data_IF_901286356723
#
_entry.id   IF_901286356723
#
_cell.length_a   1.000
_cell.length_b   1.000
_cell.length_c   1.000
_cell.angle_alpha   90.00
_cell.angle_beta   90.00
_cell.angle_gamma   90.00
#
_symmetry.space_group_name_H-M   'P 1'
#
loop_
_entity.id
_entity.type
_entity.pdbx_description
1 polymer ?
#
# COMPACT_ATOMS: atom_id res chain seq x y z
N UNK A 1 15.41 -76.33 -20.98
CA UNK A 1 14.93 -74.53 -21.51
C UNK A 1 15.46 -73.74 -21.96
N UNK A 2 15.68 -72.72 -22.68
CA UNK A 2 16.36 -71.54 -23.30
C UNK A 2 15.43 -70.26 -23.13
N UNK A 3 16.20 -69.90 -22.08
CA UNK A 3 16.51 -68.31 -22.80
C UNK A 3 17.30 -67.61 -21.99
N UNK A 4 17.77 -66.71 -22.56
CA UNK A 4 18.49 -65.44 -22.18
C UNK A 4 17.20 -64.03 -21.94
N UNK A 5 18.23 -63.52 -20.73
CA UNK A 5 17.79 -62.05 -20.94
C UNK A 5 19.06 -61.18 -19.77
N UNK A 6 19.83 -61.08 -20.16
CA UNK A 6 20.49 -59.93 -21.31
C UNK A 6 20.76 -58.42 -20.34
N UNK A 7 21.71 -57.71 -19.59
CA UNK A 7 22.28 -56.45 -18.96
C UNK A 7 21.69 -55.57 -20.34
N UNK A 8 21.33 -54.35 -19.82
CA UNK A 8 21.20 -53.45 -20.56
C UNK A 8 21.89 -52.00 -19.91
N UNK A 9 23.44 -51.91 -20.14
CA UNK A 9 24.09 -50.67 -19.56
C UNK A 9 23.56 -49.26 -20.05
N UNK A 10 22.72 -48.37 -19.25
CA UNK A 10 22.46 -47.46 -20.05
C UNK A 10 23.39 -45.95 -19.75
N UNK A 11 24.22 -45.58 -20.70
CA UNK A 11 25.05 -44.38 -20.50
C UNK A 11 24.53 -42.98 -20.52
N UNK A 12 24.62 -42.55 -19.58
CA UNK A 12 24.18 -41.43 -19.22
C UNK A 12 25.38 -40.44 -19.82
N UNK A 13 25.02 -39.73 -20.97
CA UNK A 13 26.10 -38.86 -21.71
C UNK A 13 26.05 -37.32 -20.79
N UNK A 14 27.05 -37.14 -20.13
CA UNK A 14 26.75 -35.84 -19.17
C UNK A 14 27.36 -34.73 -20.19
N UNK A 15 26.38 -34.07 -21.02
CA UNK A 15 26.64 -32.96 -21.39
C UNK A 15 27.13 -31.60 -20.69
N UNK A 16 28.30 -31.30 -20.80
CA UNK A 16 28.70 -30.18 -20.22
C UNK A 16 28.73 -28.80 -20.70
N UNK A 17 27.60 -28.13 -20.38
CA UNK A 17 27.30 -26.46 -20.73
C UNK A 17 28.87 -25.32 -20.27
N UNK A 18 29.26 -25.60 -20.99
CA UNK A 18 30.46 -24.01 -21.02
C UNK A 18 29.91 -22.93 -21.49
N UNK A 19 29.08 -22.23 -20.62
CA UNK A 19 28.43 -20.94 -21.08
C UNK A 19 29.52 -19.61 -20.40
N UNK A 20 30.70 -19.37 -21.66
CA UNK A 20 31.47 -18.26 -21.29
C UNK A 20 31.22 -17.38 -20.57
N UNK A 21 32.65 -16.87 -20.12
CA UNK A 21 32.53 -15.70 -19.00
C UNK A 21 32.58 -14.62 -20.56
N UNK A 22 31.82 -13.67 -20.44
CA UNK A 22 31.84 -12.58 -21.05
C UNK A 22 32.83 -11.26 -20.36
N UNK A 23 33.99 -11.22 -20.46
CA UNK A 23 34.80 -10.09 -19.45
C UNK A 23 34.61 -8.88 -20.27
N UNK A 24 34.23 -7.67 -20.14
CA UNK A 24 34.02 -6.15 -20.60
C UNK A 24 35.12 -5.89 -20.21
N UNK A 25 35.95 -5.45 -20.60
CA UNK A 25 37.09 -4.81 -20.16
C UNK A 25 37.06 -3.16 -20.82
N UNK A 26 36.29 -2.33 -20.31
CA UNK A 26 36.85 -0.81 -20.72
C UNK A 26 36.11 -0.18 -19.74
N UNK A 27 36.39 1.17 -18.95
CA UNK A 27 38.11 1.86 -19.38
C UNK A 27 37.85 2.97 -18.73
N UNK A 28 38.71 3.33 -17.98
CA UNK A 28 39.09 4.55 -17.06
C UNK A 28 39.29 5.85 -18.40
N UNK A 29 38.60 6.87 -18.59
CA UNK A 29 38.53 8.36 -19.11
C UNK A 29 38.49 9.03 -18.51
N UNK A 30 39.63 9.52 -16.96
CA UNK A 30 39.17 10.50 -16.66
C UNK A 30 40.11 12.05 -17.79
N UNK A 31 38.92 12.70 -17.37
CA UNK A 31 39.40 14.47 -18.06
C UNK A 31 39.34 15.22 -16.48
N UNK A 32 40.02 15.93 -16.15
CA UNK A 32 39.64 17.01 -15.31
C UNK A 32 40.46 18.48 -16.00
N UNK A 33 39.79 19.17 -15.25
CA UNK A 33 40.32 20.93 -15.46
C UNK A 33 40.36 21.97 -16.55
N UNK A 34 40.28 23.42 -16.69
CA UNK A 34 40.18 24.08 -15.52
C UNK A 34 38.92 25.05 -15.61
N UNK A 35 38.40 25.22 -14.45
CA UNK A 35 38.14 26.44 -14.33
C UNK A 35 37.89 28.03 -15.03
N UNK A 36 36.33 28.40 -14.90
CA UNK A 36 36.48 30.14 -15.49
C UNK A 36 35.27 30.33 -14.27
N UNK A 37 35.72 31.38 -13.28
CA UNK A 37 35.28 32.58 -13.14
C UNK A 37 35.45 33.35 -13.63
N UNK A 38 34.49 34.34 -13.77
CA UNK A 38 34.37 35.66 -13.78
C UNK A 38 34.01 36.61 -12.35
N UNK A 39 34.92 36.59 -11.58
CA UNK A 39 34.37 37.87 -10.39
C UNK A 39 34.43 39.22 -10.44
N UNK A 40 33.43 40.22 -10.46
CA UNK A 40 33.28 41.52 -10.89
C UNK A 40 32.67 42.46 -9.94
N UNK A 41 33.32 42.40 -8.80
CA UNK A 41 32.81 43.70 -7.53
C UNK A 41 33.19 45.15 -8.40
N UNK A 42 33.00 46.31 -7.15
CA UNK A 42 33.39 47.29 -6.97
C UNK A 42 32.83 48.29 -8.12
N UNK A 43 32.01 49.47 -7.38
CA UNK A 43 31.53 50.13 -6.33
C UNK A 43 30.46 51.41 -6.61
N UNK A 44 30.11 52.11 -5.91
CA UNK A 44 30.82 52.54 -4.52
C UNK A 44 29.44 53.55 -3.76
N UNK A 45 29.15 53.92 -2.12
CA UNK A 45 28.92 55.05 -2.08
C UNK A 45 27.55 55.11 -1.08
N UNK A 46 27.90 54.97 -0.27
CA UNK A 46 27.31 55.76 0.86
C UNK A 46 27.65 57.26 0.98
N UNK A 47 26.68 57.98 1.23
CA UNK A 47 26.87 58.16 3.41
C UNK A 47 25.62 58.86 3.63
N UNK A 48 25.06 58.80 4.76
CA UNK A 48 24.82 59.73 6.22
C UNK A 48 23.23 59.93 6.24
N UNK A 49 22.17 60.13 7.35
CA UNK A 49 22.54 60.50 8.28
C UNK A 49 21.34 60.15 9.23
N UNK A 50 21.16 60.39 10.66
CA UNK A 50 21.70 59.79 12.05
C UNK A 50 20.34 59.95 12.79
N UNK A 51 20.49 59.78 14.07
CA UNK A 51 19.94 59.52 15.20
C UNK A 51 18.72 58.99 15.46
N UNK A 52 17.59 58.39 16.45
CA UNK A 52 18.28 57.96 17.99
C UNK A 52 16.97 58.43 19.11
N UNK A 53 17.32 57.33 19.52
CA UNK A 53 15.94 57.48 20.70
C UNK A 53 16.01 56.31 21.83
N UNK A 54 16.66 56.72 23.21
CA UNK A 54 16.48 55.96 24.49
C UNK A 54 15.43 56.17 25.08
N UNK A 55 14.33 55.53 26.04
CA UNK A 55 14.22 54.52 26.70
C UNK A 55 13.69 54.48 27.76
N UNK A 56 13.32 53.16 28.27
CA UNK A 56 12.65 53.09 29.52
C UNK A 56 11.31 52.22 29.83
N UNK A 57 11.15 51.08 30.74
CA UNK A 57 10.77 50.52 31.35
C UNK A 57 9.43 51.61 32.16
N UNK A 58 7.94 50.96 32.80
CA UNK A 58 7.43 51.26 34.05
C UNK A 58 6.42 49.99 34.14
N UNK A 59 6.01 49.16 34.77
CA UNK A 59 4.97 48.50 35.72
C UNK A 59 5.35 48.59 37.11
N UNK A 60 4.58 48.52 38.34
CA UNK A 60 3.33 47.61 38.21
C UNK A 60 2.56 48.18 39.22
N UNK A 61 1.07 47.77 39.72
CA UNK A 61 0.31 47.68 40.80
C UNK A 61 -0.77 47.82 41.30
N UNK A 62 -1.27 46.44 41.54
CA UNK A 62 -2.57 46.89 42.71
C UNK A 62 -4.38 47.23 42.41
N UNK A 63 -5.36 46.61 42.74
CA UNK A 63 -5.97 45.85 43.38
C UNK A 63 -7.13 45.76 43.37
N UNK A 64 -7.87 44.74 43.83
CA UNK A 64 -9.54 44.21 44.65
C UNK A 64 -10.44 44.78 43.76
N UNK A 65 -11.88 44.19 43.70
CA UNK A 65 -11.93 42.53 44.60
C UNK A 65 -13.43 42.10 44.26
N UNK A 66 -13.45 40.75 43.77
CA UNK A 66 -14.78 39.76 44.69
C UNK A 66 -15.50 40.14 44.61
N UNK A 67 -17.32 39.43 44.24
CA UNK A 67 -18.01 38.11 44.41
C UNK A 67 -18.56 37.44 43.37
N UNK A 68 -18.34 36.02 43.67
CA UNK A 68 -19.45 34.87 43.57
C UNK A 68 -20.51 35.01 43.23
N UNK A 69 -21.29 34.16 42.41
CA UNK A 69 -21.24 32.69 42.34
C UNK A 69 -21.68 32.20 41.44
N UNK A 70 -22.06 30.76 40.95
CA UNK A 70 -21.42 29.68 39.65
C UNK A 70 -22.96 29.64 39.25
N UNK A 71 -22.36 29.37 37.79
CA UNK A 71 -23.07 28.21 36.42
C UNK A 71 -22.27 27.53 35.96
N UNK A 72 -22.66 26.33 35.88
CA UNK A 72 -22.41 25.50 34.88
C UNK A 72 -20.63 25.33 33.77
N UNK A 73 -20.06 24.50 34.29
CA UNK A 73 -19.05 23.96 33.68
C UNK A 73 -19.76 23.86 31.87
N UNK A 74 -19.06 25.03 31.35
CA UNK A 74 -18.63 24.61 29.96
C UNK A 74 -17.83 23.28 29.51
N UNK A 75 -18.14 22.04 29.90
CA UNK A 75 -16.75 21.35 29.31
C UNK A 75 -16.48 21.52 27.81
N UNK A 76 -15.56 21.86 27.89
CA UNK A 76 -14.89 22.45 26.37
C UNK A 76 -15.40 20.83 25.66
N UNK A 77 -15.56 21.33 24.22
CA UNK A 77 -15.53 20.26 23.03
C UNK A 77 -13.65 20.20 23.24
N UNK A 78 -13.12 18.96 23.49
CA UNK A 78 -12.06 18.61 23.34
C UNK A 78 -12.01 18.84 21.88
N UNK A 79 -11.49 20.61 21.48
CA UNK A 79 -10.52 20.31 19.97
C UNK A 79 -9.74 19.63 19.90
N UNK A 80 -9.51 18.51 18.47
CA UNK A 80 -8.42 17.93 18.58
C UNK A 80 -7.17 18.43 18.02
N UNK A 81 -6.66 18.45 19.47
CA UNK A 81 -5.38 19.49 18.89
C UNK A 81 -4.38 18.90 17.79
N UNK A 82 -4.15 20.31 17.00
CA UNK A 82 -3.35 20.04 16.05
C UNK A 82 -2.53 18.93 16.03
N UNK A 83 -2.02 17.56 15.81
CA UNK A 83 -0.74 16.89 16.04
C UNK A 83 0.02 17.54 15.45
N UNK A 84 1.40 18.08 16.78
CA UNK A 84 2.48 18.45 16.49
C UNK A 84 3.61 16.88 15.76
N UNK A 85 3.26 16.61 15.09
CA UNK A 85 4.51 15.59 13.94
C UNK A 85 4.39 16.33 12.92
N UNK A 86 5.74 15.26 12.44
CA UNK A 86 6.73 16.26 11.51
C UNK A 86 7.52 14.92 11.03
N UNK A 87 7.42 15.39 9.43
CA UNK A 87 8.42 14.54 8.75
C UNK A 87 9.83 14.78 8.93
N UNK A 88 10.49 13.29 9.07
CA UNK A 88 12.06 13.11 9.13
C UNK A 88 11.82 12.97 10.90
N UNK A 89 11.13 13.37 11.52
CA UNK A 89 11.24 12.91 13.03
C UNK A 89 11.05 11.18 13.32
N UNK A 90 12.08 11.01 14.55
CA UNK A 90 11.94 9.78 14.88
C UNK A 90 10.63 9.07 15.63
N UNK A 91 10.03 8.02 14.56
CA UNK A 91 8.78 7.47 15.04
C UNK A 91 8.76 7.27 17.26
N UNK A 92 9.40 6.52 17.26
CA UNK A 92 9.32 6.61 19.18
C UNK A 92 9.21 7.73 19.46
N UNK A 93 9.29 8.93 18.95
CA UNK A 93 8.80 10.00 19.51
C UNK A 93 7.66 10.86 18.91
N UNK A 94 7.50 10.30 17.74
CA UNK A 94 6.39 10.67 17.46
C UNK A 94 4.99 9.75 18.33
N UNK A 95 5.33 8.91 18.81
CA UNK A 95 4.63 7.70 19.21
C UNK A 95 4.57 8.10 20.68
N UNK A 96 5.42 8.76 21.81
CA UNK A 96 5.25 9.74 22.71
C UNK A 96 4.29 10.63 22.33
N UNK A 97 4.42 11.44 21.75
CA UNK A 97 3.99 12.56 21.17
C UNK A 97 2.02 12.35 21.30
N UNK A 98 1.82 11.43 20.03
CA UNK A 98 0.29 11.18 20.33
C UNK A 98 -0.27 10.25 21.08
N UNK A 99 0.95 9.52 22.01
CA UNK A 99 -0.11 8.95 23.50
C UNK A 99 -0.09 10.29 24.46
N UNK A 100 0.56 11.59 24.72
CA UNK A 100 0.82 12.14 25.30
C UNK A 100 -0.31 12.91 24.99
N UNK A 101 -0.96 13.07 23.67
CA UNK A 101 -2.51 13.47 23.48
C UNK A 101 -3.65 13.13 23.22
N UNK A 102 -3.48 11.89 24.19
CA UNK A 102 -4.56 11.23 24.46
C UNK A 102 -5.16 10.01 23.28
N UNK A 103 -4.45 9.46 22.08
CA UNK A 103 -4.19 8.70 21.26
C UNK A 103 -3.50 7.63 21.91
N UNK A 104 -4.19 6.16 22.03
CA UNK A 104 -4.04 4.59 22.38
C UNK A 104 -3.61 3.86 20.95
N UNK A 105 -2.62 2.64 21.07
CA UNK A 105 -2.47 1.77 19.99
C UNK A 105 -3.60 1.34 19.68
N UNK A 106 -4.28 1.15 18.35
CA UNK A 106 -5.40 0.70 17.76
C UNK A 106 -5.29 -0.80 17.92
N UNK A 107 -5.16 -1.86 18.73
CA UNK A 107 -5.19 -2.64 18.97
C UNK A 107 -6.27 -3.72 18.34
N UNK A 108 -7.08 -2.91 17.66
CA UNK A 108 -8.41 -3.11 16.98
C UNK A 108 -8.44 -3.38 15.60
N UNK A 109 -9.45 -4.02 14.88
CA UNK A 109 -9.56 -4.35 13.81
C UNK A 109 -8.29 -5.39 13.30
N UNK A 110 -7.48 -5.26 11.80
CA UNK A 110 -6.60 -6.32 11.17
C UNK A 110 -5.25 -6.52 12.57
N UNK A 111 -5.10 -7.51 12.45
CA UNK A 111 -3.74 -8.03 13.25
C UNK A 111 -2.34 -7.60 12.50
N UNK A 112 -1.44 -7.47 13.58
CA UNK A 112 0.00 -7.40 12.67
C UNK A 112 0.09 -8.19 12.12
N UNK A 113 0.97 -8.08 11.01
CA UNK A 113 1.54 -8.78 9.43
C UNK A 113 2.46 -9.69 10.37
N UNK A 114 2.48 -10.65 11.49
CA UNK A 114 3.66 -11.25 12.19
C UNK A 114 4.52 -11.87 11.35
N UNK A 115 3.79 -12.16 9.67
CA UNK A 115 4.60 -13.12 8.87
C UNK A 115 5.62 -12.07 8.22
N UNK A 116 5.66 -10.86 8.13
CA UNK A 116 6.56 -9.70 7.81
C UNK A 116 7.82 -9.68 8.78
N UNK A 117 9.01 -9.44 8.25
CA UNK A 117 10.11 -9.93 9.15
C UNK A 117 9.84 -8.31 10.04
N UNK A 118 9.89 -7.55 9.05
CA UNK A 118 10.38 -5.40 9.82
C UNK A 118 8.72 -5.79 11.05
N UNK A 119 7.62 -6.56 10.76
CA UNK A 119 6.24 -6.22 11.11
C UNK A 119 6.42 -7.05 12.52
N UNK A 120 6.98 -7.99 12.24
CA UNK A 120 7.85 -8.77 13.71
C UNK A 120 8.79 -8.18 14.15
N UNK A 121 9.50 -7.58 13.34
CA UNK A 121 11.31 -7.09 14.81
C UNK A 121 10.28 -6.00 15.23
N UNK A 122 9.68 -5.31 14.63
CA UNK A 122 8.89 -3.63 15.51
C UNK A 122 7.55 -4.37 16.91
N UNK A 123 7.30 -5.38 16.26
CA UNK A 123 6.30 -5.74 17.26
C UNK A 123 6.71 -6.26 18.60
N UNK A 124 8.24 -7.56 18.38
CA UNK A 124 9.08 -7.88 19.53
C UNK A 124 9.77 -6.55 19.63
N UNK A 125 9.97 -4.92 19.25
CA UNK A 125 9.99 -3.95 20.22
C UNK A 125 9.03 -3.23 20.86
N UNK A 126 8.01 -3.61 20.71
CA UNK A 126 6.91 -3.33 21.90
C UNK A 126 6.02 -2.34 21.03
N UNK A 127 6.37 -1.87 19.64
CA UNK A 127 5.33 -1.26 19.14
C UNK A 127 4.34 -1.98 18.81
N UNK A 128 3.51 -2.66 19.74
CA UNK A 128 1.85 -2.96 19.19
C UNK A 128 0.96 -2.64 18.19
N UNK A 129 1.17 -1.21 18.11
CA UNK A 129 0.26 -0.65 17.20
C UNK A 129 0.51 -0.70 15.47
N UNK A 130 1.76 -1.53 15.54
CA UNK A 130 2.23 -1.97 13.84
C UNK A 130 1.13 -3.02 13.01
N UNK A 131 0.25 -2.38 11.67
CA UNK A 131 -0.21 -3.63 10.98
C UNK A 131 0.96 -4.08 10.35
N UNK A 132 1.16 -3.42 9.24
CA UNK A 132 1.83 -3.91 7.92
C UNK A 132 3.21 -3.15 7.55
N UNK A 133 4.00 -3.61 6.88
CA UNK A 133 5.32 -3.44 5.96
C UNK A 133 5.81 -3.07 4.44
N UNK A 134 5.87 -2.21 4.04
CA UNK A 134 5.77 -2.39 2.29
C UNK A 134 7.55 -2.95 1.48
N UNK A 135 7.21 -4.14 1.37
CA UNK A 135 8.53 -4.67 0.91
C UNK A 135 9.47 -4.20 -0.39
N UNK A 136 8.77 -2.97 -0.67
CA UNK A 136 9.47 -2.26 -1.82
C UNK A 136 10.64 -1.68 -1.03
N UNK A 137 11.38 -1.79 -1.03
CA UNK A 137 13.28 -1.23 -0.49
C UNK A 137 12.98 -0.17 0.41
N UNK A 138 11.67 0.39 0.49
CA UNK A 138 11.41 1.59 1.27
C UNK A 138 11.47 1.05 2.93
N UNK A 139 10.71 0.47 3.14
CA UNK A 139 10.51 -0.38 4.23
C UNK A 139 9.40 0.33 4.95
N UNK A 140 8.91 1.33 4.62
CA UNK A 140 7.49 2.31 5.13
C UNK A 140 6.53 0.94 5.67
N UNK A 141 6.35 1.51 7.00
CA UNK A 141 5.46 0.94 7.98
C UNK A 141 4.15 1.24 7.99
N UNK A 142 3.12 0.65 8.31
CA UNK A 142 1.89 1.71 9.00
C UNK A 142 1.67 1.37 10.59
N UNK A 143 1.25 2.35 11.25
CA UNK A 143 0.89 1.97 12.67
C UNK A 143 -0.04 2.92 13.02
N UNK A 144 -0.70 2.25 13.99
CA UNK A 144 -2.33 3.03 13.76
C UNK A 144 -2.50 3.27 15.40
N UNK A 145 -3.28 4.36 15.55
CA UNK A 145 -3.62 4.78 17.21
C UNK A 145 -5.25 4.93 17.01
N UNK A 146 -5.97 5.14 18.07
CA UNK A 146 -7.57 5.67 18.51
C UNK A 146 -7.48 6.12 19.17
N UNK A 147 -8.69 7.48 19.20
CA UNK A 147 -8.67 7.96 20.48
C UNK A 147 -10.31 8.23 21.06
N UNK A 148 -10.79 8.88 22.51
CA UNK A 148 -11.62 8.54 22.42
C UNK A 148 -12.95 9.05 21.72
N UNK A 149 -12.77 9.83 20.64
CA UNK A 149 -14.30 10.14 20.12
C UNK A 149 -14.02 8.87 18.96
N UNK A 150 -13.26 8.12 18.48
CA UNK A 150 -13.30 6.76 17.63
C UNK A 150 -12.48 7.46 16.76
N UNK A 151 -11.74 8.28 16.57
CA UNK A 151 -10.97 8.68 15.06
C UNK A 151 -9.74 8.27 14.92
N UNK A 152 -9.35 7.38 14.29
CA UNK A 152 -8.27 6.64 13.74
C UNK A 152 -6.77 7.51 13.58
N UNK A 153 -6.05 7.46 13.89
CA UNK A 153 -4.82 7.86 12.94
C UNK A 153 -3.92 7.01 12.79
N UNK A 154 -3.50 7.27 11.60
CA UNK A 154 -2.19 6.12 11.20
C UNK A 154 -1.52 6.87 10.88
N UNK A 155 -0.02 6.41 11.17
CA UNK A 155 1.16 6.88 10.51
C UNK A 155 2.22 5.96 10.04
N UNK A 156 2.82 6.60 9.11
CA UNK A 156 3.76 5.68 8.01
C UNK A 156 5.00 6.55 8.48
N UNK A 157 6.04 5.54 9.14
CA UNK A 157 7.55 5.86 9.19
C UNK A 157 8.00 4.53 8.05
N UNK A 158 9.27 5.01 7.37
CA UNK A 158 10.57 4.55 7.06
C UNK A 158 11.41 4.27 7.66
N UNK A 159 12.33 2.94 7.33
CA UNK A 159 13.77 3.08 8.20
C UNK A 159 14.57 4.21 8.08
N UNK A 160 15.52 4.43 9.01
CA UNK A 160 16.15 5.77 8.75
C UNK A 160 18.13 5.47 8.41
N UNK A 161 18.24 4.03 8.99
CA UNK A 161 19.40 3.06 8.08
C UNK A 161 19.11 2.22 8.22
N UNK A 162 20.05 0.95 7.82
CA UNK A 162 19.87 -0.40 7.70
C UNK A 162 18.61 -1.03 8.36
N UNK A 163 18.11 -0.97 9.95
CA UNK A 163 17.66 -1.53 10.50
C UNK A 163 16.13 -0.96 10.42
N UNK A 164 15.67 -2.10 11.23
CA UNK A 164 13.88 -2.06 12.21
C UNK A 164 14.07 -1.16 13.26
N UNK A 165 15.14 -1.06 14.11
CA UNK A 165 15.02 -0.10 15.39
C UNK A 165 15.75 1.69 15.33
N UNK A 166 15.61 2.15 14.06
CA UNK A 166 15.43 3.69 13.75
C UNK A 166 14.55 3.78 12.50
N UNK A 167 13.05 4.33 12.92
CA UNK A 167 12.54 4.97 12.14
C UNK A 167 12.13 6.35 12.27
N UNK A 168 12.09 6.89 10.80
CA UNK A 168 11.59 8.24 10.98
C UNK A 168 9.76 8.36 10.42
N UNK A 169 9.24 9.13 11.05
CA UNK A 169 7.96 9.61 10.68
C UNK A 169 7.84 9.85 8.96
N UNK A 170 7.20 9.57 7.76
CA UNK A 170 7.18 9.79 6.50
C UNK A 170 6.06 10.40 6.31
N UNK A 171 4.73 10.19 7.36
CA UNK A 171 3.67 10.53 6.63
C UNK A 171 2.49 10.03 7.65
N UNK A 172 1.24 10.97 7.99
CA UNK A 172 0.22 10.67 8.93
C UNK A 172 -1.36 11.28 8.64
N UNK A 173 -2.52 10.73 8.97
CA UNK A 173 -3.50 11.28 8.53
C UNK A 173 -4.55 10.59 9.80
N UNK A 174 -5.81 11.39 10.16
CA UNK A 174 -6.68 11.12 10.73
C UNK A 174 -8.06 11.15 10.19
N UNK A 175 -8.50 9.74 9.77
CA UNK A 175 -10.15 9.01 9.85
C UNK A 175 -11.04 9.59 10.82
N UNK A 176 -12.11 10.14 10.54
CA UNK A 176 -13.03 10.54 11.93
C UNK A 176 -13.54 9.54 11.90
N UNK A 177 -14.17 9.11 12.96
CA UNK A 177 -14.67 8.38 13.76
C UNK A 177 -16.23 8.44 13.20
N UNK A 178 -16.95 7.43 12.43
CA UNK A 178 -18.45 7.24 11.92
C UNK A 178 -18.94 6.82 13.61
N UNK A 179 -20.06 7.50 14.17
CA UNK A 179 -20.56 7.32 15.49
C UNK A 179 -21.43 5.99 14.86
N UNK A 180 -21.34 4.82 15.05
CA UNK A 180 -21.95 3.69 14.82
C UNK A 180 -23.21 3.59 15.73
N UNK A 181 -24.07 4.60 15.36
CA UNK A 181 -25.21 4.30 15.99
C UNK A 181 -26.42 5.52 15.50
N UNK A 182 -26.68 5.66 14.43
CA UNK A 182 -27.99 5.90 13.68
C UNK A 182 -28.23 5.09 12.15
N UNK A 183 -28.32 4.16 11.78
CA UNK A 183 -29.19 3.52 10.60
C UNK A 183 -30.12 3.86 10.17
N UNK A 184 -29.89 5.80 9.53
CA UNK A 184 -31.54 6.43 8.84
C UNK A 184 -30.65 7.74 7.55
N UNK A 185 -30.82 6.80 6.87
CA UNK A 185 -30.79 8.29 5.40
C UNK A 185 -30.25 9.73 5.53
N UNK A 186 -28.50 9.39 5.48
CA UNK A 186 -28.05 10.56 5.17
C UNK A 186 -27.93 9.92 3.51
N UNK A 187 -28.87 10.72 2.82
CA UNK A 187 -28.71 10.65 1.53
C UNK A 187 -27.79 11.61 0.92
N UNK A 188 -25.96 10.62 1.08
CA UNK A 188 -25.07 11.61 -0.09
C UNK A 188 -25.35 11.86 -1.17
N UNK A 189 -24.73 12.95 -1.84
CA UNK A 189 -24.42 13.17 -2.95
C UNK A 189 -24.03 11.39 -3.84
N UNK A 190 -24.54 10.68 -3.53
CA UNK A 190 -23.29 9.57 -4.56
C UNK A 190 -23.01 10.04 -6.18
N UNK A 191 -21.71 10.82 -6.40
CA UNK A 191 -21.30 10.88 -7.40
C UNK A 191 -21.14 9.53 -7.99
N UNK A 192 -21.55 9.54 -9.75
CA UNK A 192 -22.48 8.04 -9.93
C UNK A 192 -20.74 7.52 -10.18
N UNK A 193 -20.63 6.19 -9.59
CA UNK A 193 -19.57 5.70 -9.87
C UNK A 193 -19.05 5.69 -11.30
N UNK A 194 -17.84 5.73 -11.89
CA UNK A 194 -17.94 5.92 -13.31
C UNK A 194 -18.04 4.31 -13.87
N UNK A 195 -17.46 3.36 -13.14
CA UNK A 195 -17.52 1.81 -13.45
C UNK A 195 -17.70 1.04 -12.16
N UNK A 196 -18.25 -0.44 -12.54
CA UNK A 196 -18.09 -1.13 -11.17
C UNK A 196 -17.29 -2.47 -11.67
N UNK A 197 -16.22 -2.99 -10.41
CA UNK A 197 -15.42 -4.02 -10.92
C UNK A 197 -14.02 -3.64 -11.23
N UNK A 198 -13.38 -4.61 -11.47
CA UNK A 198 -11.89 -3.99 -11.94
C UNK A 198 -11.76 -3.30 -13.71
N UNK A 199 -10.99 -2.21 -13.79
CA UNK A 199 -10.03 -1.93 -14.86
C UNK A 199 -8.90 -1.32 -14.93
N UNK A 200 -8.35 -1.71 -16.27
CA UNK A 200 -6.78 -1.02 -16.48
C UNK A 200 -6.41 0.20 -16.61
N UNK A 201 -5.56 0.69 -16.77
CA UNK A 201 -4.95 2.12 -17.70
C UNK A 201 -3.50 1.87 -17.74
N UNK A 202 -3.02 2.66 -18.67
CA UNK A 202 -1.44 3.16 -18.54
C UNK A 202 -1.17 4.55 -19.44
N UNK A 203 -0.20 5.65 -18.30
CA UNK A 203 -0.29 7.11 -19.23
C UNK A 203 0.82 6.28 -19.95
N UNK A 204 1.83 5.77 -19.82
CA UNK A 204 2.96 5.81 -20.82
C UNK A 204 3.08 4.75 -22.05
N UNK A 205 2.22 4.34 -22.01
CA UNK A 205 1.87 3.40 -23.94
C UNK A 205 3.08 2.35 -23.39
N UNK A 206 4.28 1.98 -22.58
CA UNK A 206 4.86 1.00 -22.55
C UNK A 206 4.20 -0.22 -22.11
N UNK A 207 5.05 -1.22 -22.68
CA UNK A 207 4.68 -3.16 -22.74
C UNK A 207 5.27 -3.76 -21.21
N UNK A 208 5.20 -2.65 -20.20
CA UNK A 208 5.44 -2.66 -18.58
C UNK A 208 4.97 -1.77 -17.76
N UNK A 209 4.43 -2.42 -16.14
CA UNK A 209 3.99 -1.55 -15.38
C UNK A 209 2.90 -0.55 -15.58
N UNK A 210 1.56 -1.04 -15.79
CA UNK A 210 0.46 -0.91 -15.78
C UNK A 210 -0.60 -0.60 -14.38
N UNK A 211 -1.08 0.63 -14.09
CA UNK A 211 -2.13 0.31 -13.20
C UNK A 211 -3.24 -0.60 -13.11
N UNK A 212 -3.92 -0.56 -11.86
CA UNK A 212 -5.66 -0.91 -12.10
C UNK A 212 -6.52 0.03 -10.98
N UNK A 213 -7.56 -0.15 -10.79
CA UNK A 213 -8.54 0.43 -10.08
C UNK A 213 -9.53 -0.84 -9.90
N UNK A 214 -10.29 -0.84 -8.84
CA UNK A 214 -11.15 -1.83 -8.68
C UNK A 214 -12.42 -0.55 -8.17
N UNK A 215 -13.20 -0.85 -8.36
CA UNK A 215 -14.67 -0.14 -7.47
C UNK A 215 -15.73 -0.90 -6.99
N UNK A 216 -15.92 -1.16 -6.32
CA UNK A 216 -16.84 -2.17 -5.68
C UNK A 216 -18.39 -1.33 -5.60
N UNK A 217 -19.52 -2.39 -5.72
CA UNK A 217 -21.09 -1.23 -5.64
C UNK A 217 -21.19 -0.61 -4.38
N UNK A 218 -20.57 -0.81 -3.52
CA UNK A 218 -20.59 0.44 -2.16
C UNK A 218 -19.68 0.97 -1.98
N UNK A 219 -19.16 2.03 -3.23
CA UNK A 219 -18.12 2.51 -3.47
C UNK A 219 -16.64 2.21 -2.98
N UNK A 220 -16.37 1.12 -2.21
CA UNK A 220 -15.26 0.77 -1.72
C UNK A 220 -14.18 0.76 -3.37
N UNK A 221 -12.83 1.27 -3.00
CA UNK A 221 -12.02 1.61 -4.10
C UNK A 221 -10.70 1.10 -3.49
N UNK A 222 -9.99 0.76 -4.52
CA UNK A 222 -8.69 -0.05 -4.56
C UNK A 222 -7.67 0.47 -5.91
N UNK A 223 -6.68 1.14 -5.95
CA UNK A 223 -5.91 1.39 -6.78
C UNK A 223 -4.45 0.90 -6.91
N UNK A 224 -3.95 0.29 -7.48
CA UNK A 224 -2.60 -0.76 -7.46
C UNK A 224 -2.08 0.14 -9.02
N UNK A 225 -0.43 -0.25 -8.69
CA UNK A 225 0.60 -0.43 -9.52
C UNK A 225 1.24 -1.71 -9.96
N UNK A 226 0.78 -2.40 -10.93
CA UNK A 226 1.05 -3.72 -11.53
C UNK A 226 2.51 -3.90 -12.00
N UNK A 227 3.64 -4.02 -11.33
CA UNK A 227 4.68 -4.57 -11.58
C UNK A 227 4.69 -5.66 -12.33
N UNK A 228 6.02 -6.21 -12.58
CA UNK A 228 5.96 -7.83 -13.32
C UNK A 228 5.97 -8.95 -12.32
N UNK A 229 6.08 -8.71 -11.35
CA UNK A 229 6.33 -9.99 -9.79
C UNK A 229 5.28 -9.40 -8.59
N UNK A 230 4.97 -8.31 -8.70
CA UNK A 230 4.22 -7.83 -7.32
C UNK A 230 3.08 -6.53 -8.02
N UNK A 231 2.45 -6.49 -7.17
CA UNK A 231 1.79 -5.02 -7.21
C UNK A 231 1.45 -4.17 -5.85
N UNK A 232 1.46 -3.10 -5.94
CA UNK A 232 1.60 -2.42 -5.17
C UNK A 232 0.36 -1.42 -4.95
N UNK A 233 -0.27 -1.61 -3.72
CA UNK A 233 -1.24 -0.55 -3.28
C UNK A 233 -0.93 1.21 -3.49
N UNK A 234 -1.99 1.85 -4.26
CA UNK A 234 -1.72 3.63 -4.32
C UNK A 234 -2.64 3.83 -3.64
N UNK A 235 -4.04 2.94 -3.73
CA UNK A 235 -5.24 3.82 -2.84
C UNK A 235 -6.17 3.04 -2.46
N UNK A 236 -6.05 3.04 -0.92
CA UNK A 236 -7.61 2.22 -0.47
C UNK A 236 -8.78 3.09 0.29
N UNK A 237 -9.87 3.37 -0.17
CA UNK A 237 -10.72 4.27 0.39
C UNK A 237 -12.13 4.16 -0.51
N UNK A 238 -13.44 5.28 0.09
CA UNK A 238 -14.50 5.25 -0.83
C UNK A 238 -13.89 6.11 -2.01
N UNK A 239 -14.28 5.84 -3.03
CA UNK A 239 -14.45 6.62 -4.56
C UNK A 239 -14.60 8.07 -4.28
N UNK A 240 -13.66 8.76 -4.67
CA UNK A 240 -13.89 10.44 -4.60
C UNK A 240 -13.32 10.08 -5.80
N UNK A 241 -13.72 12.27 -6.64
CA UNK A 241 -13.45 12.26 -8.11
C UNK A 241 -13.20 13.84 -8.02
N UNK A 242 -11.43 13.94 -7.67
CA UNK A 242 -10.42 13.00 -8.33
C UNK A 242 -9.97 11.81 -6.50
N UNK A 243 -9.57 10.90 -6.95
CA UNK A 243 -8.75 10.30 -6.05
C UNK A 243 -7.49 10.70 -6.14
N UNK A 244 -6.73 11.11 -4.49
CA UNK A 244 -5.95 11.12 -4.11
C UNK A 244 -4.82 10.07 -4.01
N UNK A 245 -3.40 10.18 -4.52
CA UNK A 245 -2.86 8.34 -4.10
C UNK A 245 -1.95 8.60 -2.98
N UNK A 246 -2.23 7.33 -2.31
CA UNK A 246 -1.44 7.35 -0.97
C UNK A 246 -0.17 6.72 -1.25
N UNK A 247 0.27 6.41 -2.14
CA UNK A 247 1.98 6.34 -2.25
C UNK A 247 2.85 7.04 -1.86
N UNK A 248 2.59 8.56 -1.63
CA UNK A 248 3.27 9.62 -1.17
C UNK A 248 4.01 10.24 -2.52
N UNK A 249 3.20 10.03 -3.64
CA UNK A 249 3.93 10.79 -4.49
C UNK A 249 3.19 11.95 -5.00
N UNK A 250 1.99 12.37 -3.66
CA UNK A 250 1.55 13.23 -4.00
C UNK A 250 0.39 13.35 -5.24
N UNK A 251 0.71 12.50 -6.49
CA UNK A 251 -0.20 12.71 -7.48
C UNK A 251 -1.84 12.32 -7.15
N UNK A 252 -2.46 12.41 -8.55
CA UNK A 252 -4.07 12.49 -8.65
C UNK A 252 -4.43 11.47 -9.66
N UNK A 253 -5.52 10.86 -9.34
CA UNK A 253 -6.27 10.60 -10.46
C UNK A 253 -7.90 11.04 -10.41
N UNK A 254 -7.97 11.86 -11.99
CA UNK A 254 -9.36 12.68 -12.08
C UNK A 254 -10.04 11.53 -13.13
N UNK A 255 -11.37 11.17 -12.91
CA UNK A 255 -11.89 10.34 -13.90
C UNK A 255 -12.87 10.80 -14.37
N UNK A 256 -12.58 11.12 -16.01
CA UNK A 256 -14.02 12.26 -16.65
C UNK A 256 -14.16 11.54 -18.05
N UNK A 257 -15.15 11.65 -18.64
CA UNK A 257 -15.33 11.32 -20.27
C UNK A 257 -15.23 10.08 -20.53
N UNK A 258 -15.22 9.31 -19.65
CA UNK A 258 -14.66 7.73 -19.69
C UNK A 258 -13.29 7.61 -19.71
N UNK A 259 -11.99 8.32 -19.39
CA UNK A 259 -10.82 8.58 -19.06
C UNK A 259 -10.26 8.72 -17.93
N UNK A 260 -9.07 8.06 -17.44
CA UNK A 260 -8.59 8.69 -16.17
C UNK A 260 -7.28 9.28 -16.63
N UNK A 261 -7.27 10.69 -16.09
CA UNK A 261 -6.32 11.94 -16.35
C UNK A 261 -5.66 11.81 -14.96
N UNK A 262 -4.09 11.72 -14.98
CA UNK A 262 -2.90 12.17 -14.09
C UNK A 262 -2.94 13.07 -13.38
N UNK A 263 -3.15 13.64 -11.98
CA UNK A 263 -3.00 14.93 -11.66
C UNK A 263 -1.37 15.61 -10.75
N UNK A 264 -0.67 16.79 -11.24
CA UNK A 264 0.32 16.43 -10.32
C UNK A 264 -0.05 16.92 -8.97
N UNK A 265 0.86 17.40 -8.02
CA UNK A 265 0.84 17.60 -6.70
C UNK A 265 0.00 19.36 -6.38
N UNK A 266 0.14 20.04 -7.44
CA UNK A 266 -1.01 21.26 -7.65
C UNK A 266 -2.36 21.08 -7.91
N UNK A 267 -2.84 19.56 -7.99
CA UNK A 267 -4.06 19.43 -8.29
C UNK A 267 -4.50 19.95 -10.23
N UNK A 268 -3.42 20.08 -10.88
CA UNK A 268 -3.56 20.23 -12.09
C UNK A 268 -3.29 19.26 -12.75
N UNK A 269 -3.72 18.84 -13.94
CA UNK A 269 -3.50 17.89 -15.17
C UNK A 269 -2.15 17.28 -15.49
N UNK A 270 -1.82 16.44 -15.23
CA UNK A 270 0.04 16.38 -15.59
C UNK A 270 0.14 16.30 -16.88
N UNK A 271 1.22 16.68 -17.64
CA UNK A 271 1.92 16.22 -18.82
C UNK A 271 2.96 16.06 -18.78
N UNK A 272 3.64 15.01 -20.06
CA UNK A 272 5.18 14.31 -19.90
C UNK A 272 4.86 13.22 -20.43
N UNK A 273 3.84 12.65 -20.14
CA UNK A 273 3.29 11.11 -20.36
C UNK A 273 3.83 10.15 -21.50
N UNK A 274 4.09 11.22 -22.56
CA UNK A 274 3.84 10.53 -23.83
C UNK A 274 4.75 11.39 -24.80
N UNK A 275 5.37 11.83 -24.37
CA UNK A 275 6.26 13.32 -25.37
C UNK A 275 5.80 14.39 -24.27
N UNK A 276 6.92 15.44 -24.76
CA UNK A 276 6.72 16.92 -23.87
C UNK A 276 5.35 17.83 -24.50
N UNK A 277 4.70 18.15 -23.44
CA UNK A 277 3.69 19.00 -23.14
C UNK A 277 2.40 18.14 -23.52
N UNK A 278 2.84 16.56 -24.16
CA UNK A 278 1.36 15.89 -24.10
C UNK A 278 0.32 15.93 -22.81
N UNK A 279 -0.99 15.65 -22.53
CA UNK A 279 -1.72 15.20 -21.52
C UNK A 279 -1.46 13.98 -20.88
N UNK A 280 -1.59 13.53 -19.69
CA UNK A 280 -1.26 12.22 -18.95
C UNK A 280 -2.63 11.79 -18.65
N UNK A 281 -3.38 12.00 -20.20
CA UNK A 281 -4.32 10.58 -19.98
C UNK A 281 -4.51 9.38 -20.04
N UNK A 282 -5.56 8.42 -20.07
CA UNK A 282 -5.20 6.95 -20.50
C UNK A 282 -7.09 6.34 -20.49
N UNK A 283 -7.21 5.55 -21.58
CA UNK A 283 -8.71 5.06 -21.72
C UNK A 283 -8.23 3.81 -20.13
N UNK A 284 -9.85 3.90 -20.21
CA UNK A 284 -9.95 2.52 -19.11
C UNK A 284 -10.38 1.14 -19.90
N UNK A 285 -9.86 0.05 -19.73
CA UNK A 285 -9.67 -0.49 -20.52
C UNK A 285 -10.41 -1.93 -19.32
N UNK A 286 -11.33 -2.77 -19.89
CA UNK A 286 -11.46 -3.92 -18.93
C UNK A 286 -10.30 -4.65 -18.56
N UNK A 287 -10.49 -4.86 -17.13
CA UNK A 287 -9.29 -6.27 -17.17
C UNK A 287 -10.21 -7.46 -17.08
N UNK A 288 -9.20 -7.97 -18.37
CA UNK A 288 -9.56 -9.65 -18.40
C UNK A 288 -9.39 -10.34 -16.94
N UNK A 289 -11.18 -10.36 -16.53
CA UNK A 289 -11.92 -11.83 -15.23
C UNK A 289 -10.12 -12.48 -14.92
N UNK A 290 -9.65 -12.32 -13.78
CA UNK A 290 -8.69 -13.15 -13.38
C UNK A 290 -9.26 -14.85 -13.75
N UNK A 291 -8.97 -15.68 -14.72
CA UNK A 291 -9.76 -16.68 -15.37
C UNK A 291 -8.86 -17.86 -13.90
N UNK A 292 -10.10 -18.36 -13.63
CA UNK A 292 -9.65 -19.46 -12.49
C UNK A 292 -9.70 -20.81 -13.26
N UNK A 293 -8.28 -21.14 -13.51
CA UNK A 293 -8.31 -22.11 -14.43
C UNK A 293 -8.27 -23.18 -14.05
N UNK A 294 -8.48 -24.23 -15.24
CA UNK A 294 -8.57 -25.52 -15.78
C UNK A 294 -7.55 -26.14 -14.92
N UNK A 295 -8.53 -27.06 -14.17
CA UNK A 295 -7.66 -27.97 -13.37
C UNK A 295 -8.46 -29.02 -11.85
N UNK A 296 -7.45 -29.66 -11.11
CA UNK A 296 -7.49 -30.16 -10.51
C UNK A 296 -7.31 -29.55 -9.02
N UNK A 297 -8.22 -28.94 -8.08
CA UNK A 297 -8.27 -28.35 -7.11
C UNK A 297 -8.63 -29.67 -5.86
N UNK A 298 -7.69 -29.25 -4.45
CA UNK A 298 -8.12 -30.30 -3.46
C UNK A 298 -7.86 -29.52 -2.21
N UNK A 299 -8.38 -29.93 -1.06
CA UNK A 299 -7.86 -29.41 -0.08
C UNK A 299 -6.87 -30.09 0.67
N UNK A 300 -7.00 -31.00 0.06
CA UNK A 300 -5.22 -31.91 0.79
C UNK A 300 -5.89 -33.44 0.72
N UNK A 301 -5.48 -34.30 1.66
CA UNK A 301 -5.25 -35.77 2.06
C UNK A 301 -6.56 -36.48 2.87
N UNK A 302 -7.81 -35.51 2.05
CA UNK A 302 -9.07 -35.98 2.59
C UNK A 302 -9.92 -36.64 1.57
N UNK A 303 -9.77 -36.26 0.49
CA UNK A 303 -10.14 -37.96 -0.79
C UNK A 303 -10.96 -36.83 -1.67
N UNK A 304 -11.52 -35.64 -1.36
CA UNK A 304 -12.14 -34.48 -1.83
C UNK A 304 -11.74 -33.59 -2.56
N UNK A 305 -11.81 -33.44 -3.49
CA UNK A 305 -11.62 -32.22 -4.65
C UNK A 305 -12.77 -31.11 -5.44
N UNK A 306 -12.01 -30.65 -6.47
CA UNK A 306 -13.13 -29.30 -7.18
C UNK A 306 -12.51 -29.55 -8.40
N UNK A 307 -13.23 -29.92 -9.40
CA UNK A 307 -12.68 -30.07 -11.01
C UNK A 307 -13.08 -28.60 -11.55
N UNK A 308 -12.77 -28.04 -12.00
CA UNK A 308 -12.81 -26.78 -12.76
C UNK A 308 -12.34 -26.82 -14.52
N UNK A 309 -13.34 -26.60 -15.47
CA UNK A 309 -13.59 -26.99 -16.51
C UNK A 309 -14.28 -25.67 -17.35
N UNK A 310 -13.35 -24.69 -17.97
CA UNK A 310 -14.28 -23.59 -18.48
C UNK A 310 -14.96 -22.37 -17.64
N UNK A 311 -16.10 -22.41 -17.91
CA UNK A 311 -17.11 -21.47 -16.96
C UNK A 311 -17.56 -22.65 -16.15
N UNK A 312 -17.48 -23.71 -15.69
CA UNK A 312 -18.07 -24.57 -15.16
C UNK A 312 -17.02 -25.12 -13.99
N UNK A 313 -17.28 -25.49 -12.85
CA UNK A 313 -16.57 -26.56 -11.70
C UNK A 313 -17.86 -27.39 -10.98
N UNK A 314 -17.04 -28.60 -10.35
CA UNK A 314 -17.68 -29.64 -9.73
C UNK A 314 -17.00 -29.99 -8.82
N UNK A 315 -17.77 -30.78 -7.28
CA UNK A 315 -17.12 -31.11 -6.22
C UNK A 315 -16.91 -32.75 -6.66
N UNK A 316 -16.00 -33.65 -6.17
CA UNK A 316 -15.80 -34.60 -5.88
C UNK A 316 -14.90 -35.20 -4.99
N UNK A 317 -15.45 -36.62 -4.91
CA UNK A 317 -15.46 -37.26 -3.22
C UNK A 317 -15.13 -38.83 -3.61
N UNK A 318 -15.16 -39.73 -2.63
CA UNK A 318 -14.87 -41.08 -2.13
C UNK A 318 -16.38 -41.69 -3.08
N UNK A 319 -17.28 -40.79 -3.08
CA UNK A 319 -18.54 -41.60 -3.39
C UNK A 319 -18.82 -41.27 -5.38
N UNK A 320 -17.80 -40.28 -5.49
CA UNK A 320 -17.81 -40.12 -6.83
C UNK A 320 -18.14 -38.38 -7.54
N UNK A 321 -18.46 -38.01 -8.55
CA UNK A 321 -18.22 -36.80 -9.12
C UNK A 321 -19.82 -36.41 -8.67
N UNK A 322 -20.61 -34.74 -8.16
CA UNK A 322 -21.18 -34.14 -8.32
C UNK A 322 -21.41 -33.42 -9.12
N UNK A 323 -22.83 -32.63 -9.49
CA UNK A 323 -23.08 -31.85 -10.53
C UNK A 323 -22.53 -30.83 -10.70
N UNK A 324 -22.67 -30.09 -12.04
CA UNK A 324 -21.85 -29.27 -12.52
C UNK A 324 -22.44 -27.51 -12.34
N UNK A 325 -21.64 -27.06 -11.37
CA UNK A 325 -21.88 -25.60 -10.88
C UNK A 325 -21.12 -24.21 -11.87
N UNK A 326 -21.51 -23.18 -11.72
CA UNK A 326 -21.50 -21.89 -12.51
C UNK A 326 -20.14 -21.74 -12.19
N UNK A 327 -18.97 -21.33 -12.40
CA UNK A 327 -17.64 -20.49 -11.68
C UNK A 327 -17.45 -19.30 -11.16
N UNK A 328 -18.90 -19.00 -11.52
CA UNK A 328 -19.27 -17.73 -10.85
C UNK A 328 -19.33 -17.87 -9.24
N UNK A 329 -19.59 -18.85 -8.72
CA UNK A 329 -19.89 -19.33 -7.48
C UNK A 329 -18.82 -18.83 -6.74
N UNK A 330 -17.71 -19.30 -7.68
CA UNK A 330 -16.04 -19.51 -6.83
C UNK A 330 -15.58 -17.76 -6.02
N UNK A 331 -14.78 -18.12 -5.24
CA UNK A 331 -14.07 -16.71 -5.09
C UNK A 331 -12.59 -16.83 -5.63
N UNK A 332 -12.05 -16.06 -7.23
CA UNK A 332 -10.27 -16.36 -7.03
C UNK A 332 -9.79 -15.77 -5.95
N UNK A 333 -8.73 -16.17 -5.26
CA UNK A 333 -7.59 -15.34 -4.45
C UNK A 333 -6.46 -15.02 -5.25
N UNK A 334 -5.67 -16.23 -6.10
CA UNK A 334 -4.44 -16.24 -6.69
C UNK A 334 -4.31 -17.34 -7.65
N UNK A 335 -3.64 -17.27 -8.64
CA UNK A 335 -3.31 -18.86 -9.58
C UNK A 335 -3.14 -19.88 -8.60
N UNK A 336 -3.72 -21.06 -9.18
CA UNK A 336 -4.10 -22.00 -8.13
C UNK A 336 -4.95 -22.08 -6.76
N UNK A 337 -5.32 -20.63 -6.44
CA UNK A 337 -5.77 -20.67 -5.18
C UNK A 337 -7.29 -19.65 -5.38
N UNK A 338 -8.26 -20.90 -4.87
CA UNK A 338 -9.81 -20.20 -4.76
C UNK A 338 -10.41 -20.36 -3.60
N UNK A 339 -11.65 -20.20 -3.35
CA UNK A 339 -11.96 -19.81 -2.01
C UNK A 339 -13.61 -20.08 -2.19
N UNK A 340 -14.73 -21.46 -1.97
CA UNK A 340 -15.77 -21.42 -2.52
C UNK A 340 -16.79 -20.54 -1.32
N UNK A 341 -16.67 -20.25 -0.27
CA UNK A 341 -17.83 -19.70 0.72
C UNK A 341 -17.47 -20.56 1.85
N UNK A 342 -16.75 -21.68 1.88
CA UNK A 342 -16.63 -22.48 3.22
C UNK A 342 -14.83 -23.02 3.46
N UNK A 343 -14.37 -23.37 2.13
CA UNK A 343 -12.95 -23.73 2.06
C UNK A 343 -12.00 -23.27 1.35
N UNK A 344 -10.63 -23.35 1.02
CA UNK A 344 -9.66 -22.97 0.26
C UNK A 344 -9.37 -24.13 -0.21
N UNK A 345 -9.41 -23.90 -1.59
CA UNK A 345 -9.09 -25.30 -2.95
C UNK A 345 -7.91 -24.67 -3.36
N UNK A 346 -6.73 -25.61 -3.28
CA UNK A 346 -5.53 -25.59 -4.47
C UNK A 346 -5.28 -26.63 -5.14
N UNK A 347 -4.77 -26.07 -6.45
CA UNK A 347 -4.12 -27.27 -7.36
C UNK A 347 -2.21 -27.65 -6.68
N UNK A 348 -2.32 -28.55 -6.31
CA UNK A 348 -0.82 -29.13 -5.65
C UNK A 348 -0.24 -29.19 -6.83
N UNK A 349 1.19 -28.83 -6.00
CA UNK A 349 2.67 -28.97 -6.69
C UNK A 349 2.52 -30.48 -6.98
N UNK A 350 3.15 -30.74 -8.10
CA UNK A 350 3.17 -32.24 -8.79
C UNK A 350 3.76 -33.49 -7.72
N UNK A 351 3.38 -33.76 -7.52
CA UNK A 351 3.38 -35.02 -6.11
C UNK A 351 3.72 -34.97 -4.54
N UNK A 352 3.42 -33.86 -3.96
CA UNK A 352 3.67 -33.33 -2.67
C UNK A 352 2.09 -33.41 -2.00
N UNK A 353 2.49 -33.81 -0.63
CA UNK A 353 1.57 -34.66 0.28
C UNK A 353 1.37 -33.10 1.04
N UNK A 354 -0.44 -32.34 1.29
CA UNK A 354 0.17 -31.16 1.79
C UNK A 354 -1.69 -30.69 1.79
N UNK A 355 -2.07 -29.74 2.57
CA UNK A 355 -3.41 -29.11 2.92
C UNK A 355 -3.33 -27.95 2.02
N UNK A 356 -4.65 -27.20 1.76
CA UNK A 356 -4.61 -25.36 0.99
C UNK A 356 -5.02 -25.06 2.50
N UNK A 357 -4.93 -23.87 2.31
CA UNK A 357 -4.91 -22.97 3.24
C UNK A 357 -5.45 -21.11 2.28
N UNK A 358 -6.02 -20.51 3.10
CA UNK A 358 -6.05 -18.77 2.96
C UNK A 358 -4.54 -18.09 1.81
N UNK A 359 -3.42 -19.09 1.86
CA UNK A 359 -2.18 -18.64 2.06
C UNK A 359 -1.52 -19.63 0.68
N UNK A 360 -2.45 -20.60 0.29
CA UNK A 360 -2.02 -21.52 -0.99
C UNK A 360 -1.67 -22.94 -0.52
N UNK A 361 -0.72 -23.64 -0.96
CA UNK A 361 -0.47 -24.97 -0.84
C UNK A 361 0.32 -25.25 0.63
N UNK A 362 0.27 -26.17 1.46
CA UNK A 362 0.77 -25.99 3.04
C UNK A 362 1.57 -27.80 2.91
N UNK A 363 2.61 -28.01 2.36
CA UNK A 363 3.48 -29.04 2.18
C UNK A 363 3.14 -29.60 3.96
N UNK A 364 2.82 -30.99 3.94
CA UNK A 364 3.10 -31.55 4.84
C UNK A 364 4.84 -31.98 4.72
N UNK A 365 5.74 -32.02 6.10
CA UNK A 365 7.06 -32.31 6.20
C UNK A 365 7.23 -33.58 7.17
#
# INVERSE_FOLDING_TARGET
MLKNNKLCAYVLKVAIFTSLLGAIASGCAGFATPNVQPDNRVNNYTPIQTAGGQAKETSPTKANQVQNLPSRTKNSANAVSKLDLKEGMPYQKARELVIQQGWQPNLQGDSPNLQDTSVKELFDFGYEEVKDCSGTGVGACRFEFTNKAGELLWISATMADRTNTERVVWHWSIEKGTNTNQSTLVASHQEKLPFIGTRLFNFLNGNGTGQSIAIAPDGTTIVKLNGKFESSVQYNGKFSNPIILQDGSGLGLLFKDGKVYSLSTDGNIAKGCQGEGTICESSLLEAPSPVIVDGFYILGGTGQGLEIKGEQYRYYDEEGNKEWQPISELNYIKEGLIFDGENYWCIPPRRETGVCSENGWLPLR
#
